data_IF_827611646020
#
_entry.id   IF_827611646020
#
_cell.length_a   1.000
_cell.length_b   1.000
_cell.length_c   1.000
_cell.angle_alpha   90.00
_cell.angle_beta   90.00
_cell.angle_gamma   90.00
#
_symmetry.space_group_name_H-M   'P 1'
#
loop_
_entity.id
_entity.type
_entity.pdbx_description
1 polymer ?
#
# COMPACT_ATOMS: atom_id res chain seq x y z
N UNK A 1 -10.69 -12.65 -25.46
CA UNK A 1 -11.63 -11.56 -25.14
C UNK A 1 -12.57 -11.36 -26.23
N UNK A 2 -14.06 -11.50 -26.26
CA UNK A 2 -14.85 -11.26 -27.60
C UNK A 2 -14.52 -9.34 -27.45
N UNK A 3 -14.49 -8.95 -28.78
CA UNK A 3 -14.69 -7.69 -29.13
C UNK A 3 -15.58 -6.46 -27.90
N UNK A 4 -16.50 -6.87 -27.75
CA UNK A 4 -17.39 -6.17 -27.21
C UNK A 4 -17.25 -6.01 -26.09
N UNK A 5 -16.54 -7.55 -24.81
CA UNK A 5 -16.06 -7.44 -23.46
C UNK A 5 -15.15 -6.51 -23.35
N UNK A 6 -14.07 -6.18 -23.92
CA UNK A 6 -13.22 -5.24 -24.05
C UNK A 6 -13.93 -3.74 -24.13
N UNK A 7 -14.79 -3.09 -24.90
CA UNK A 7 -14.99 -1.83 -25.31
C UNK A 7 -15.62 -1.54 -24.25
N UNK A 8 -16.46 -2.49 -23.91
CA UNK A 8 -17.43 -1.88 -22.72
C UNK A 8 -16.65 -1.90 -21.31
N UNK A 9 -15.52 -2.76 -20.98
CA UNK A 9 -14.96 -2.49 -19.85
C UNK A 9 -14.31 -1.16 -19.90
N UNK A 10 -13.31 -1.03 -21.17
CA UNK A 10 -12.58 0.33 -21.30
C UNK A 10 -13.61 1.76 -21.13
N UNK A 11 -15.16 1.29 -22.04
CA UNK A 11 -15.51 2.75 -21.44
C UNK A 11 -15.71 2.77 -19.91
N UNK A 12 -16.22 1.63 -19.11
CA UNK A 12 -16.39 1.89 -17.44
C UNK A 12 -15.27 2.10 -17.15
N UNK A 13 -14.08 1.98 -17.48
CA UNK A 13 -12.63 2.25 -16.55
C UNK A 13 -12.77 3.67 -16.51
N UNK A 14 -12.86 4.31 -17.92
CA UNK A 14 -13.11 6.08 -18.57
C UNK A 14 -14.12 6.44 -17.65
N UNK A 15 -15.36 6.02 -17.26
CA UNK A 15 -16.46 6.56 -16.31
C UNK A 15 -16.06 6.44 -15.18
N UNK A 16 -15.38 5.55 -14.49
CA UNK A 16 -14.56 5.20 -12.75
C UNK A 16 -13.51 6.37 -12.41
N UNK A 17 -12.61 6.77 -13.48
CA UNK A 17 -11.49 7.25 -13.46
C UNK A 17 -12.04 9.00 -13.31
N UNK A 18 -13.53 9.27 -14.62
CA UNK A 18 -13.57 10.48 -14.91
C UNK A 18 -14.44 11.18 -13.17
N UNK A 19 -14.91 9.96 -12.76
CA UNK A 19 -16.03 9.79 -11.50
C UNK A 19 -14.71 10.07 -10.34
N UNK A 20 -14.09 9.81 -10.17
CA UNK A 20 -12.71 9.99 -8.95
C UNK A 20 -11.96 11.66 -9.68
N UNK A 21 -11.98 11.81 -10.55
CA UNK A 21 -11.33 12.80 -10.96
C UNK A 21 -12.50 14.04 -10.32
N UNK A 22 -13.75 14.37 -10.95
CA UNK A 22 -14.31 14.73 -10.39
C UNK A 22 -14.81 15.01 -8.94
N UNK A 23 -14.67 14.13 -8.24
CA UNK A 23 -14.49 13.81 -6.65
C UNK A 23 -13.74 14.30 -6.33
N UNK A 24 -12.06 14.69 -6.46
CA UNK A 24 -10.88 15.06 -6.15
C UNK A 24 -11.33 16.64 -6.10
N UNK A 25 -11.93 17.02 -7.55
CA UNK A 25 -12.21 18.57 -7.23
C UNK A 25 -13.50 19.18 -6.86
N UNK A 26 -14.32 18.08 -6.25
CA UNK A 26 -15.83 18.56 -5.62
C UNK A 26 -15.75 18.19 -3.78
N UNK A 27 -14.65 17.79 -3.21
CA UNK A 27 -14.69 18.18 -1.74
C UNK A 27 -13.21 18.50 -1.03
N UNK A 28 -12.87 18.92 -0.28
CA UNK A 28 -11.59 19.37 0.48
C UNK A 28 -11.15 18.53 1.32
N UNK A 29 -11.96 17.89 1.53
CA UNK A 29 -11.11 16.22 1.99
C UNK A 29 -12.44 15.28 2.08
N UNK A 30 -12.07 14.04 1.24
CA UNK A 30 -12.61 12.59 1.85
C UNK A 30 -11.60 12.13 1.96
N UNK A 31 -11.84 11.84 3.55
CA UNK A 31 -11.36 10.81 4.27
C UNK A 31 -11.19 9.67 3.74
N UNK A 32 -10.08 9.04 4.39
CA UNK A 32 -9.59 7.57 3.92
C UNK A 32 -8.93 7.01 2.70
N UNK A 33 -8.07 6.72 3.05
CA UNK A 33 -6.83 6.22 2.12
C UNK A 33 -5.97 7.04 1.52
N UNK A 34 -5.00 7.88 1.70
CA UNK A 34 -3.67 8.40 1.22
C UNK A 34 -3.84 7.91 -0.40
N UNK A 35 -3.90 8.06 -1.39
CA UNK A 35 -3.93 7.63 -2.91
C UNK A 35 -2.38 7.71 -3.59
N UNK A 36 -1.83 9.06 -3.13
CA UNK A 36 -0.59 9.31 -3.93
C UNK A 36 0.32 8.20 -4.21
N UNK A 37 0.75 7.54 -3.11
CA UNK A 37 2.05 6.44 -3.74
C UNK A 37 1.96 5.73 -4.57
N UNK A 38 0.65 4.69 -4.59
CA UNK A 38 0.15 3.50 -4.93
C UNK A 38 0.16 4.16 -6.34
N UNK A 39 -0.58 4.99 -7.18
CA UNK A 39 -0.94 5.31 -8.34
C UNK A 39 -0.03 6.19 -9.21
N UNK A 40 0.69 6.88 -8.51
CA UNK A 40 2.05 7.96 -9.24
C UNK A 40 3.51 6.61 -9.75
N UNK A 41 3.25 5.50 -9.11
CA UNK A 41 3.92 4.35 -9.59
C UNK A 41 3.39 3.73 -11.06
N UNK A 42 4.52 3.84 -12.19
CA UNK A 42 4.66 3.52 -13.84
C UNK A 42 3.58 2.05 -13.66
N UNK A 43 2.07 2.46 -13.96
CA UNK A 43 1.56 0.91 -14.64
C UNK A 43 0.22 1.61 -15.01
N UNK A 44 -0.65 2.59 -14.47
CA UNK A 44 -1.50 2.77 -14.46
C UNK A 44 -2.24 3.61 -16.00
N UNK A 45 -3.23 3.40 -16.17
CA UNK A 45 -3.78 4.18 -17.57
C UNK A 45 -4.06 5.47 -17.25
N UNK A 46 -3.60 6.00 -16.12
CA UNK A 46 -3.39 7.67 -15.88
C UNK A 46 -1.35 6.99 -15.60
N UNK A 47 -1.02 8.28 -16.34
CA UNK A 47 0.37 8.36 -16.43
C UNK A 47 0.74 9.10 -14.77
N UNK A 48 2.03 9.16 -14.77
CA UNK A 48 2.41 9.54 -13.43
C UNK A 48 2.38 11.42 -13.82
N UNK A 49 2.48 11.46 -14.69
CA UNK A 49 2.01 12.93 -15.29
C UNK A 49 0.82 13.94 -15.03
N UNK A 50 -0.11 12.62 -15.47
CA UNK A 50 -1.34 13.10 -14.82
C UNK A 50 -1.86 13.38 -13.46
N UNK A 51 -1.33 12.69 -12.93
CA UNK A 51 -1.46 12.79 -11.44
C UNK A 51 -1.01 14.14 -10.94
N UNK A 52 0.85 14.03 -11.45
CA UNK A 52 1.28 15.43 -11.28
C UNK A 52 0.00 16.28 -11.34
N UNK A 53 0.25 16.86 -12.56
CA UNK A 53 -1.14 17.91 -13.11
C UNK A 53 -2.15 17.93 -11.96
N UNK A 54 -2.75 17.17 -11.71
CA UNK A 54 -3.82 16.96 -11.17
C UNK A 54 -3.76 17.72 -9.26
N UNK A 55 -2.50 17.29 -8.91
CA UNK A 55 -2.07 17.51 -7.89
C UNK A 55 -1.47 19.27 -8.07
N UNK A 56 -1.24 19.84 -9.04
CA UNK A 56 -0.80 21.10 -9.58
C UNK A 56 -2.11 21.99 -9.35
N UNK A 57 -3.40 21.11 -9.87
CA UNK A 57 -4.58 21.69 -10.24
C UNK A 57 -5.26 22.02 -8.81
N UNK A 58 -5.51 20.89 -7.77
CA UNK A 58 -5.53 20.80 -6.49
C UNK A 58 -4.81 21.96 -5.45
N UNK A 59 -3.44 22.32 -6.03
CA UNK A 59 -2.67 23.49 -5.07
C UNK A 59 -3.45 24.96 -5.51
N UNK A 60 -3.38 24.85 -6.86
CA UNK A 60 -3.79 26.10 -8.00
C UNK A 60 -4.99 26.63 -7.78
N UNK A 61 -5.99 25.74 -7.55
CA UNK A 61 -7.04 26.26 -7.10
C UNK A 61 -7.79 26.35 -6.09
N UNK A 62 -6.91 26.22 -5.17
CA UNK A 62 -7.04 26.20 -3.44
C UNK A 62 -8.51 24.93 -3.14
N UNK A 63 -8.74 24.27 -3.94
CA UNK A 63 -9.27 22.95 -3.66
C UNK A 63 -9.28 21.68 -2.02
N UNK A 64 -8.04 21.11 -2.76
CA UNK A 64 -7.81 20.12 -1.37
C UNK A 64 -6.01 20.32 -1.82
N UNK A 65 -5.46 21.39 -1.54
CA UNK A 65 -4.03 21.92 -0.95
C UNK A 65 -3.25 21.26 -0.59
N UNK A 66 -3.76 19.68 0.34
CA UNK A 66 -2.89 18.85 1.17
C UNK A 66 -2.71 18.00 0.31
N UNK A 67 -3.64 16.86 -0.66
CA UNK A 67 -3.51 15.83 -1.28
C UNK A 67 -3.00 16.55 -2.27
N UNK A 68 -2.65 17.41 -2.93
CA UNK A 68 -2.48 18.32 -3.95
C UNK A 68 -0.69 18.49 -3.79
N UNK A 69 -0.07 18.94 -2.61
CA UNK A 69 1.18 18.39 -1.98
C UNK A 69 1.00 17.06 -1.81
N UNK A 70 1.20 16.14 -1.59
CA UNK A 70 1.39 15.01 -1.30
C UNK A 70 1.72 14.54 -2.61
N UNK A 71 0.46 14.55 -3.15
CA UNK A 71 0.97 14.08 -4.60
C UNK A 71 2.44 14.30 -5.55
N UNK A 72 2.42 16.07 -5.58
CA UNK A 72 3.02 16.74 -6.14
C UNK A 72 4.75 16.00 -5.56
N UNK A 73 4.59 16.57 -4.25
CA UNK A 73 5.96 16.23 -3.12
C UNK A 73 6.57 14.93 -3.50
N UNK A 74 5.40 14.02 -3.25
CA UNK A 74 5.65 12.16 -3.85
C UNK A 74 6.33 12.58 -5.04
N UNK A 75 6.02 12.65 -6.05
CA UNK A 75 6.34 12.55 -7.39
C UNK A 75 7.91 13.55 -7.89
N UNK A 76 8.04 14.21 -6.94
CA UNK A 76 9.61 15.07 -6.47
C UNK A 76 9.60 16.29 -6.53
N UNK A 77 8.54 17.39 -6.98
CA UNK A 77 8.24 18.28 -7.21
C UNK A 77 9.00 18.95 -6.21
N UNK A 78 9.77 19.37 -6.14
CA UNK A 78 10.41 20.03 -4.75
C UNK A 78 10.24 21.41 -5.14
N UNK A 79 9.89 21.85 -5.76
CA UNK A 79 9.39 24.18 -5.82
C UNK A 79 7.80 24.03 -5.08
N UNK A 80 7.29 23.07 -4.80
CA UNK A 80 6.40 22.79 -4.25
C UNK A 80 6.09 22.95 -2.13
N UNK A 81 7.62 23.09 -1.87
CA UNK A 81 8.08 22.99 -0.64
C UNK A 81 8.17 24.23 0.51
N UNK A 82 7.96 25.51 0.09
CA UNK A 82 7.79 26.44 0.26
C UNK A 82 6.51 26.76 1.13
N UNK A 83 5.20 25.87 -0.14
CA UNK A 83 3.66 26.01 0.09
C UNK A 83 3.68 25.50 1.23
N UNK A 84 4.35 23.99 0.91
CA UNK A 84 4.37 22.72 1.90
C UNK A 84 4.28 23.52 3.65
N UNK A 85 5.38 24.28 3.69
CA UNK A 85 6.17 25.01 4.71
C UNK A 85 4.80 25.69 5.59
N UNK A 86 4.57 26.99 4.44
CA UNK A 86 3.00 27.70 4.86
C UNK A 86 1.99 27.16 5.44
N UNK A 87 1.62 26.15 4.78
CA UNK A 87 0.27 25.38 5.28
C UNK A 87 0.63 24.56 6.33
N UNK A 88 1.73 23.65 6.69
CA UNK A 88 1.92 22.79 7.70
C UNK A 88 2.00 23.43 9.03
N UNK A 89 2.74 24.97 8.86
CA UNK A 89 3.03 25.91 9.94
C UNK A 89 1.81 26.13 10.47
N UNK A 90 1.49 26.51 10.14
CA UNK A 90 -0.54 27.22 10.79
C UNK A 90 -1.16 25.92 12.04
N UNK A 91 -1.15 24.78 10.90
CA UNK A 91 -1.77 23.74 11.06
C UNK A 91 -1.31 23.17 12.55
N UNK A 92 0.06 23.14 12.36
CA UNK A 92 1.25 22.49 13.57
C UNK A 92 0.85 23.61 14.93
N UNK A 93 0.59 25.01 14.97
CA UNK A 93 0.72 25.79 16.01
C UNK A 93 -0.82 25.73 16.21
N UNK A 94 -1.82 25.40 15.81
CA UNK A 94 -3.07 25.31 16.28
C UNK A 94 -3.41 23.74 16.83
N UNK A 95 -2.78 22.90 16.60
CA UNK A 95 -2.78 21.61 17.47
C UNK A 95 -3.79 21.19 16.90
N UNK A 96 -4.55 20.88 15.56
CA UNK A 96 -5.31 20.26 14.37
C UNK A 96 -4.30 19.18 14.23
N UNK A 97 -5.44 17.88 14.05
CA UNK A 97 -5.40 16.65 13.99
C UNK A 97 -3.59 16.02 13.05
N UNK A 98 -2.61 16.54 13.77
CA UNK A 98 -1.39 16.08 12.78
C UNK A 98 -1.02 14.97 12.12
N UNK A 99 -1.66 14.18 12.77
CA UNK A 99 -1.59 12.55 12.43
C UNK A 99 -1.59 12.20 10.57
N UNK A 100 -2.78 12.81 10.17
CA UNK A 100 -3.33 12.84 8.51
C UNK A 100 -1.96 13.52 7.79
N UNK A 101 -1.10 14.27 8.84
CA UNK A 101 0.04 14.95 8.66
C UNK A 101 1.50 14.32 7.69
N UNK A 102 1.65 13.03 8.90
CA UNK A 102 2.89 12.72 9.14
C UNK A 102 3.70 12.62 7.88
N UNK A 103 2.97 11.77 6.85
CA UNK A 103 3.69 11.86 5.48
C UNK A 103 4.52 13.20 4.85
N UNK A 104 3.58 14.31 5.26
CA UNK A 104 4.09 15.43 4.56
C UNK A 104 4.78 16.18 5.43
N UNK A 105 4.64 16.01 6.56
CA UNK A 105 5.89 16.77 7.38
C UNK A 105 7.12 16.08 7.90
N UNK A 106 7.66 14.10 7.25
CA UNK A 106 8.39 13.43 6.46
C UNK A 106 9.26 13.96 5.49
N UNK A 107 8.15 14.89 4.69
CA UNK A 107 9.18 15.43 3.46
C UNK A 107 9.51 16.82 3.52
N UNK A 108 9.44 17.34 4.59
CA UNK A 108 9.89 18.64 5.21
C UNK A 108 11.80 18.25 5.66
N UNK A 109 12.24 19.53 4.86
CA UNK A 109 13.90 19.08 5.42
C UNK A 109 14.30 18.96 6.69
N UNK A 110 15.23 17.25 6.75
CA UNK A 110 15.43 16.84 7.72
C UNK A 110 15.64 17.63 9.53
N UNK A 111 15.95 19.54 9.00
CA UNK A 111 16.25 19.90 10.05
C UNK A 111 15.36 21.26 10.43
N UNK A 112 14.28 20.96 9.50
CA UNK A 112 13.33 21.71 10.12
C UNK A 112 12.79 21.12 11.48
N UNK A 113 11.64 22.55 12.12
CA UNK A 113 11.57 22.62 13.32
C UNK A 113 9.93 21.76 13.54
N UNK A 114 9.46 21.46 13.44
CA UNK A 114 8.21 20.44 12.85
C UNK A 114 8.51 19.16 12.46
N UNK A 115 9.21 19.00 12.03
CA UNK A 115 9.87 17.56 11.29
C UNK A 115 10.87 16.78 12.95
N UNK A 116 11.51 17.72 13.04
CA UNK A 116 12.38 17.21 14.57
C UNK A 116 11.55 17.31 15.84
N UNK A 117 10.41 18.14 15.91
CA UNK A 117 9.64 17.91 17.44
C UNK A 117 8.50 16.40 16.67
N UNK A 118 8.07 16.46 15.48
CA UNK A 118 6.97 15.36 15.56
C UNK A 118 7.86 13.93 15.14
N UNK A 119 9.17 13.74 14.85
CA UNK A 119 9.88 12.61 14.93
C UNK A 119 11.16 12.53 15.83
N UNK A 120 10.83 12.89 16.97
CA UNK A 120 11.92 13.32 18.03
C UNK A 120 11.84 11.68 18.57
N UNK A 121 13.24 11.50 18.43
CA UNK A 121 13.65 10.20 18.83
C UNK A 121 13.77 10.07 20.51
N UNK A 122 13.58 10.76 21.47
CA UNK A 122 13.86 10.58 22.73
C UNK A 122 12.15 9.78 23.09
N UNK A 123 11.43 9.47 22.56
CA UNK A 123 10.34 8.47 22.68
C UNK A 123 10.16 7.43 21.53
N UNK A 124 10.92 6.53 21.34
CA UNK A 124 10.58 5.61 20.30
C UNK A 124 9.30 4.48 21.02
N UNK A 125 9.18 4.61 21.88
CA UNK A 125 8.18 3.76 23.19
C UNK A 125 6.76 4.43 22.61
N UNK A 126 6.71 5.50 22.06
CA UNK A 126 5.49 5.78 21.96
C UNK A 126 5.04 5.83 20.40
N UNK A 127 6.17 5.78 19.88
CA UNK A 127 6.13 6.03 18.14
C UNK A 127 5.52 4.32 17.77
N UNK A 128 5.79 3.08 18.78
CA UNK A 128 5.50 1.99 18.39
C UNK A 128 3.58 1.71 18.50
N UNK A 129 2.94 2.62 18.63
CA UNK A 129 1.80 2.59 18.42
C UNK A 129 1.17 3.33 17.17
N UNK A 130 1.84 4.23 16.73
CA UNK A 130 1.44 4.55 15.69
C UNK A 130 1.56 4.51 14.15
N UNK A 131 1.04 3.73 13.62
CA UNK A 131 1.37 3.65 12.55
C UNK A 131 2.07 4.56 11.44
N UNK A 132 1.18 5.76 11.39
CA UNK A 132 1.54 6.77 10.13
C UNK A 132 2.65 7.52 10.57
N UNK A 133 3.53 7.63 11.97
CA UNK A 133 4.21 8.22 12.47
C UNK A 133 5.70 7.50 12.28
N UNK A 134 5.22 5.96 11.72
CA UNK A 134 6.04 4.79 11.51
C UNK A 134 6.77 4.82 9.97
N UNK A 135 5.36 4.61 9.40
CA UNK A 135 5.29 4.64 7.92
C UNK A 135 5.96 6.22 7.61
N UNK A 136 5.90 6.88 7.93
CA UNK A 136 6.35 8.48 7.74
C UNK A 136 7.71 8.42 8.20
N UNK A 137 8.43 7.64 9.05
CA UNK A 137 10.02 8.12 9.56
C UNK A 137 10.53 7.03 8.50
N UNK A 138 9.96 5.57 8.09
CA UNK A 138 10.65 4.52 7.09
C UNK A 138 10.52 5.74 6.04
N UNK A 139 9.49 5.90 5.38
CA UNK A 139 9.76 6.66 3.71
C UNK A 139 10.68 7.05 3.48
N UNK A 140 11.19 8.04 4.47
CA UNK A 140 12.27 9.23 4.56
C UNK A 140 13.79 8.19 5.16
N UNK A 141 13.60 6.78 5.18
CA UNK A 141 15.22 6.02 5.29
C UNK A 141 15.55 6.33 6.24
N UNK A 142 14.91 6.80 7.87
CA UNK A 142 15.57 6.99 8.98
C UNK A 142 16.53 5.83 9.45
N UNK A 143 17.67 5.52 9.15
CA UNK A 143 18.54 4.26 9.61
C UNK A 143 18.57 3.94 10.62
N UNK A 144 18.50 4.99 12.00
CA UNK A 144 18.61 4.44 13.36
C UNK A 144 17.19 3.97 13.78
N UNK A 145 15.66 4.74 13.49
CA UNK A 145 14.47 4.14 13.70
C UNK A 145 14.53 2.64 13.07
N UNK A 146 14.65 2.80 11.77
CA UNK A 146 14.80 1.42 11.01
C UNK A 146 15.67 0.21 11.30
N UNK A 147 16.96 0.29 11.72
CA UNK A 147 17.89 -0.66 13.11
C UNK A 147 16.86 -0.73 14.33
N UNK A 148 16.45 0.33 15.15
CA UNK A 148 15.60 -0.02 16.17
C UNK A 148 14.63 -0.90 16.05
N UNK A 149 14.15 -0.73 14.78
CA UNK A 149 12.67 -1.96 14.59
C UNK A 149 13.05 -2.99 14.26
N UNK A 150 13.79 -3.36 13.17
CA UNK A 150 14.63 -4.59 12.64
C UNK A 150 15.09 -5.41 13.79
N UNK A 151 16.08 -4.76 14.69
CA UNK A 151 16.01 -5.48 15.95
C UNK A 151 15.21 -5.89 17.24
N UNK A 152 13.80 -4.93 16.96
CA UNK A 152 13.08 -5.50 17.84
C UNK A 152 12.21 -6.81 16.89
N UNK A 153 12.04 -6.84 15.78
CA UNK A 153 11.23 -7.31 14.79
C UNK A 153 12.11 -8.90 15.03
N UNK A 154 13.48 -8.76 14.98
CA UNK A 154 14.26 -9.92 15.47
C UNK A 154 14.40 -10.47 16.33
N UNK A 155 14.33 -9.79 17.58
CA UNK A 155 14.39 -10.13 18.65
C UNK A 155 12.61 -11.14 18.93
N UNK A 156 11.70 -10.25 18.76
CA UNK A 156 10.40 -11.12 18.72
C UNK A 156 10.48 -12.34 18.27
N UNK A 157 11.10 -12.49 17.14
CA UNK A 157 10.71 -13.81 16.13
C UNK A 157 11.46 -15.07 17.06
N UNK A 158 12.88 -14.57 17.40
CA UNK A 158 13.61 -15.40 18.03
C UNK A 158 13.05 -15.84 19.33
N UNK A 159 12.46 -15.11 20.07
CA UNK A 159 11.96 -15.42 21.13
C UNK A 159 10.46 -15.99 21.27
N UNK A 160 9.75 -16.35 20.42
CA UNK A 160 8.51 -16.69 20.08
C UNK A 160 7.99 -17.50 18.87
N UNK A 161 8.63 -17.87 17.92
CA UNK A 161 8.53 -18.29 16.97
C UNK A 161 8.34 -19.73 16.78
N UNK A 162 7.89 -20.60 18.26
CA UNK A 162 7.75 -21.79 18.54
C UNK A 162 6.46 -21.93 18.89
N UNK A 163 6.05 -20.92 19.86
CA UNK A 163 4.66 -21.16 20.75
C UNK A 163 3.53 -20.38 19.97
N UNK A 164 3.70 -19.37 19.19
CA UNK A 164 2.59 -18.77 18.92
C UNK A 164 2.14 -18.11 17.18
N UNK A 165 1.71 -18.52 16.76
CA UNK A 165 1.26 -18.42 15.48
C UNK A 165 0.53 -16.80 14.73
N UNK A 166 0.13 -16.86 16.52
CA UNK A 166 -0.90 -15.54 16.07
C UNK A 166 0.29 -13.93 16.58
N UNK A 167 1.38 -14.06 16.97
CA UNK A 167 2.28 -13.30 17.02
C UNK A 167 2.99 -12.96 15.05
N UNK A 168 3.15 -14.30 14.62
CA UNK A 168 3.35 -13.79 13.50
C UNK A 168 2.58 -13.03 12.52
N UNK A 169 1.28 -13.17 12.99
CA UNK A 169 -0.01 -12.31 11.82
C UNK A 169 0.12 -11.33 12.41
N UNK A 170 -0.18 -10.78 14.07
CA UNK A 170 -0.64 -9.76 14.59
C UNK A 170 0.32 -8.86 14.96
N UNK A 171 1.42 -9.37 14.80
CA UNK A 171 2.90 -8.21 15.12
C UNK A 171 3.71 -8.26 14.57
N UNK A 172 4.13 -9.00 13.72
CA UNK A 172 5.79 -9.82 12.98
C UNK A 172 5.38 -9.22 11.95
N UNK A 173 3.85 -9.19 11.07
CA UNK A 173 3.77 -8.74 8.84
C UNK A 173 3.25 -7.83 8.99
N UNK A 174 2.29 -6.63 9.87
CA UNK A 174 2.09 -5.53 9.90
C UNK A 174 3.74 -4.84 10.06
N UNK A 175 4.59 -4.92 10.91
CA UNK A 175 5.42 -4.37 11.63
C UNK A 175 6.51 -4.24 10.30
N UNK A 176 6.70 -5.61 10.04
CA UNK A 176 7.48 -5.40 8.71
C UNK A 176 6.84 -5.22 7.60
N UNK A 177 5.24 -4.79 7.05
CA UNK A 177 4.56 -4.31 6.10
C UNK A 177 5.60 -2.83 5.78
N UNK A 178 5.21 -2.10 7.16
CA UNK A 178 6.12 -0.67 7.14
C UNK A 178 7.28 -0.49 6.04
N UNK A 179 7.92 -1.78 6.23
CA UNK A 179 9.42 -1.61 5.47
C UNK A 179 9.18 -2.19 4.02
N UNK A 180 8.03 -2.66 3.72
CA UNK A 180 7.77 -3.59 1.77
C UNK A 180 9.53 -3.99 1.77
N UNK A 181 9.83 -3.25 0.20
CA UNK A 181 10.94 -2.82 0.01
C UNK A 181 12.20 -3.14 0.64
N UNK A 182 11.99 -2.04 1.94
CA UNK A 182 13.48 -1.16 2.64
C UNK A 182 14.06 -2.82 3.45
N UNK A 183 13.27 -3.55 3.77
CA UNK A 183 13.14 -5.01 4.09
C UNK A 183 14.45 -5.34 3.96
N UNK A 184 14.99 -5.31 2.72
CA UNK A 184 16.46 -6.20 2.10
C UNK A 184 17.48 -5.15 2.76
N UNK A 185 17.24 -3.85 2.84
CA UNK A 185 18.11 -3.39 3.58
C UNK A 185 18.46 -3.59 4.77
N UNK A 186 17.59 -3.71 5.76
CA UNK A 186 17.77 -3.37 7.21
C UNK A 186 17.70 -5.21 7.91
N UNK A 187 17.29 -6.24 7.12
CA UNK A 187 17.22 -7.58 7.79
C UNK A 187 18.12 -8.08 6.67
N UNK A 188 18.88 -9.35 7.35
CA UNK A 188 19.90 -10.26 6.89
C UNK A 188 19.51 -11.17 5.86
N UNK A 189 19.80 -11.71 4.84
CA UNK A 189 19.43 -12.51 4.51
C UNK A 189 18.78 -13.84 4.84
N UNK A 190 19.72 -14.23 5.60
CA UNK A 190 19.11 -15.56 6.30
C UNK A 190 18.01 -15.42 7.43
N UNK A 191 17.61 -14.23 7.51
CA UNK A 191 16.50 -13.92 8.39
C UNK A 191 15.09 -13.83 7.86
N UNK A 192 15.50 -13.29 6.53
CA UNK A 192 14.50 -12.86 5.58
C UNK A 192 14.08 -14.95 5.27
N UNK A 193 14.99 -15.39 4.58
CA UNK A 193 14.92 -17.00 4.53
C UNK A 193 14.00 -17.26 5.22
N UNK A 194 14.50 -17.09 6.62
CA UNK A 194 13.89 -17.64 7.92
C UNK A 194 12.10 -17.78 7.73
N UNK A 195 12.50 -16.55 7.66
CA UNK A 195 10.83 -15.52 7.78
C UNK A 195 9.65 -16.30 6.80
N UNK A 196 10.82 -16.34 5.31
CA UNK A 196 9.96 -17.01 4.51
C UNK A 196 9.79 -18.38 4.62
N UNK A 197 9.98 -18.99 5.33
CA UNK A 197 10.02 -20.74 5.49
C UNK A 197 8.79 -20.52 6.33
N UNK A 198 8.67 -19.86 7.54
CA UNK A 198 7.72 -19.73 8.39
C UNK A 198 6.21 -19.38 7.76
N UNK A 199 6.05 -17.81 6.76
CA UNK A 199 5.39 -18.09 5.90
C UNK A 199 4.35 -18.80 5.28
N UNK A 200 5.84 -20.10 4.56
CA UNK A 200 5.00 -20.98 3.99
C UNK A 200 4.22 -22.55 4.84
N UNK A 201 4.79 -22.43 6.27
CA UNK A 201 4.68 -23.21 6.98
C UNK A 201 3.27 -22.99 7.44
N UNK A 202 2.75 -21.71 7.67
CA UNK A 202 1.39 -21.29 8.03
C UNK A 202 0.64 -21.62 6.86
N UNK A 203 0.82 -20.68 5.40
CA UNK A 203 0.04 -21.06 3.90
C UNK A 203 -0.43 -22.34 3.78
N UNK A 204 0.81 -23.54 4.13
CA UNK A 204 0.12 -24.85 4.01
C UNK A 204 -0.10 -25.41 4.99
N UNK A 205 -0.56 -25.20 6.33
CA UNK A 205 -1.22 -25.56 7.23
C UNK A 205 -2.44 -24.81 7.19
N UNK A 206 -2.77 -23.67 6.89
CA UNK A 206 -4.45 -22.69 6.55
C UNK A 206 -4.71 -23.82 5.05
N UNK A 207 -4.08 -23.95 4.25
CA UNK A 207 -4.56 -24.93 3.56
C UNK A 207 -5.53 -26.39 3.45
N UNK A 208 -4.54 -26.90 4.35
CA UNK A 208 -4.92 -28.00 5.21
C UNK A 208 -6.10 -28.33 5.35
N UNK A 209 -6.42 -27.22 6.82
CA UNK A 209 -7.44 -26.14 7.20
C UNK A 209 -8.99 -26.46 6.46
N UNK A 210 -8.61 -25.68 5.54
CA UNK A 210 -9.84 -25.37 4.51
C UNK A 210 -10.50 -26.33 4.25
N UNK A 211 -9.13 -27.10 3.03
CA UNK A 211 -9.58 -28.14 2.14
C UNK A 211 -10.08 -29.41 3.36
N UNK A 212 -10.25 -29.37 4.91
CA UNK A 212 -10.88 -30.25 5.74
C UNK A 212 -12.30 -29.22 6.27
N UNK A 213 -12.43 -28.27 5.81
CA UNK A 213 -13.70 -28.13 6.08
C UNK A 213 -13.95 -26.83 7.57
N UNK A 214 -12.49 -26.69 8.42
CA UNK A 214 -12.23 -26.24 9.08
C UNK A 214 -12.39 -24.87 9.26
N UNK A 215 -12.90 -23.90 10.02
CA UNK A 215 -13.09 -22.43 10.37
C UNK A 215 -11.03 -21.72 10.50
N UNK A 216 -11.00 -21.27 9.48
CA UNK A 216 -9.62 -20.70 9.47
C UNK A 216 -9.59 -19.17 9.49
N UNK A 217 -9.31 -19.57 11.08
CA UNK A 217 -9.30 -18.11 11.57
C UNK A 217 -7.94 -16.84 10.69
N UNK A 218 -6.81 -17.51 10.52
CA UNK A 218 -5.82 -16.63 9.69
C UNK A 218 -6.05 -15.78 8.88
N UNK A 219 -7.01 -15.60 8.50
CA UNK A 219 -7.87 -14.88 6.61
C UNK A 219 -6.90 -13.22 7.04
N UNK A 220 -6.80 -12.41 8.13
CA UNK A 220 -6.27 -11.07 7.86
C UNK A 220 -4.83 -11.22 7.36
N UNK A 221 -3.74 -12.95 7.76
CA UNK A 221 -2.62 -12.72 7.60
C UNK A 221 -2.12 -12.75 6.09
N UNK A 222 -3.08 -13.03 4.95
CA UNK A 222 -2.98 -13.06 3.70
C UNK A 222 -2.61 -12.47 3.20
N UNK A 223 -3.31 -11.15 2.97
CA UNK A 223 -3.23 -10.03 2.17
C UNK A 223 -1.56 -9.54 2.90
N UNK A 224 -0.63 -9.36 3.96
CA UNK A 224 0.32 -9.35 4.31
C UNK A 224 1.28 -10.01 3.21
N UNK A 225 1.31 -11.11 3.64
CA UNK A 225 2.11 -12.61 2.75
C UNK A 225 1.98 -12.30 1.06
N UNK A 226 1.50 -11.79 0.40
CA UNK A 226 1.67 -11.28 -1.08
C UNK A 226 1.84 -10.26 -1.11
N UNK A 227 1.80 -9.30 -0.30
CA UNK A 227 2.31 -8.24 -0.83
C UNK A 227 4.15 -8.00 -0.13
N UNK A 228 4.24 -9.00 1.00
CA UNK A 228 5.55 -9.32 1.02
C UNK A 228 6.32 -10.08 0.01
N UNK A 229 6.00 -11.13 -0.32
CA UNK A 229 6.55 -11.92 -1.17
C UNK A 229 6.73 -11.15 -2.14
N UNK A 230 5.84 -10.55 -2.78
CA UNK A 230 5.92 -9.26 -4.19
C UNK A 230 7.26 -8.29 -3.57
N UNK A 231 7.51 -7.74 -2.69
CA UNK A 231 8.12 -6.66 -2.20
C UNK A 231 9.23 -7.23 -2.04
N UNK A 232 9.75 -8.55 -1.78
CA UNK A 232 10.83 -9.27 -1.18
C UNK A 232 11.23 -10.27 -2.79
N UNK A 233 10.59 -10.29 -3.71
CA UNK A 233 10.84 -11.27 -4.90
C UNK A 233 10.90 -12.71 -4.43
N UNK A 234 9.91 -13.15 -3.37
CA UNK A 234 9.69 -14.20 -3.01
C UNK A 234 8.47 -15.04 -4.32
N UNK A 235 9.26 -15.15 -5.62
CA UNK A 235 8.24 -16.03 -6.79
C UNK A 235 7.73 -17.26 -6.30
N UNK A 236 8.41 -18.14 -5.45
CA UNK A 236 7.98 -19.53 -5.00
C UNK A 236 6.36 -18.97 -3.98
N UNK A 237 6.31 -18.50 -3.33
CA UNK A 237 5.52 -18.38 -2.29
C UNK A 237 4.16 -17.77 -3.38
N UNK A 238 4.89 -16.65 -4.26
CA UNK A 238 3.60 -15.95 -5.05
C UNK A 238 3.29 -17.17 -6.30
N UNK A 239 3.72 -18.05 -6.58
CA UNK A 239 3.30 -19.68 -7.51
C UNK A 239 2.67 -20.31 -6.50
N UNK A 240 2.71 -20.74 -4.75
CA UNK A 240 2.05 -21.50 -4.37
C UNK A 240 0.59 -20.70 -3.84
N UNK A 241 0.67 -19.46 -3.90
CA UNK A 241 -0.78 -19.07 -4.01
C UNK A 241 -1.41 -18.80 -5.16
N UNK A 242 -1.02 -18.22 -6.31
CA UNK A 242 -1.56 -18.36 -7.33
C UNK A 242 -2.22 -19.71 -7.64
N UNK A 243 -1.82 -20.79 -7.34
CA UNK A 243 -2.38 -21.72 -7.59
C UNK A 243 -3.08 -22.32 -6.52
N UNK A 244 -3.39 -21.56 -5.17
CA UNK A 244 -4.55 -22.02 -4.53
C UNK A 244 -5.93 -21.35 -4.87
N UNK A 245 -6.72 -22.05 -4.90
CA UNK A 245 -8.61 -21.91 -5.42
C UNK A 245 -9.05 -20.77 -4.01
N UNK A 246 -8.59 -21.62 -3.18
CA UNK A 246 -9.03 -20.84 -1.68
C UNK A 246 -8.59 -19.16 -1.26
N UNK A 247 -6.96 -19.03 -1.98
CA UNK A 247 -6.93 -17.75 -1.35
C UNK A 247 -7.39 -16.92 -2.48
N UNK A 248 -7.33 -17.42 -3.78
CA UNK A 248 -7.84 -16.64 -4.93
C UNK A 248 -8.92 -16.07 -4.53
N UNK A 249 -10.21 -16.75 -4.64
CA UNK A 249 -11.35 -16.73 -4.08
C UNK A 249 -11.31 -15.08 -3.36
N UNK A 250 -10.64 -15.46 -2.26
CA UNK A 250 -10.54 -14.15 -1.25
C UNK A 250 -10.34 -12.84 -1.75
N UNK A 251 -9.49 -12.95 -2.77
CA UNK A 251 -9.58 -11.74 -3.64
C UNK A 251 -10.79 -10.90 -4.55
N UNK A 252 -11.32 -9.87 -4.20
CA UNK A 252 -10.95 -8.82 -3.18
C UNK A 252 -11.90 -8.61 -2.47
N UNK A 253 -12.58 -9.49 -1.74
CA UNK A 253 -13.96 -9.32 -0.62
C UNK A 253 -13.39 -8.28 0.66
N UNK A 254 -14.50 -7.18 0.31
CA UNK A 254 -14.47 -6.54 0.97
C UNK A 254 -14.03 -6.74 2.46
N UNK A 255 -14.77 -7.88 2.78
CA UNK A 255 -14.59 -8.47 4.31
C UNK A 255 -13.20 -8.62 4.96
N UNK A 256 -11.80 -8.42 4.18
CA UNK A 256 -10.76 -8.89 4.87
C UNK A 256 -10.03 -7.49 5.33
N UNK A 257 -10.14 -6.49 5.23
CA UNK A 257 -9.62 -5.37 5.74
C UNK A 257 -8.32 -4.87 4.63
N UNK A 258 -8.63 -5.57 3.76
CA UNK A 258 -7.87 -4.81 2.20
C UNK A 258 -8.22 -3.29 1.64
N UNK A 259 -8.40 -2.52 2.83
CA UNK A 259 -8.99 -1.59 2.38
C UNK A 259 -8.38 -0.20 1.64
N UNK A 260 -7.39 -0.62 0.89
CA UNK A 260 -6.82 0.10 0.20
C UNK A 260 -6.26 -0.53 -1.36
N UNK A 261 -7.14 -2.27 -1.15
CA UNK A 261 -6.94 -2.91 -2.33
C UNK A 261 -5.56 -3.68 -3.11
N UNK A 262 -4.53 -3.38 -1.91
CA UNK A 262 -2.93 -3.47 -2.73
C UNK A 262 -2.62 -4.78 -3.01
N UNK A 263 -3.26 -6.09 -2.56
CA UNK A 263 -3.14 -7.19 -2.86
C UNK A 263 -3.87 -7.39 -4.36
N UNK A 264 -4.84 -6.77 -4.44
CA UNK A 264 -5.57 -6.90 -5.96
C UNK A 264 -4.96 -6.66 -7.25
N UNK A 265 -4.12 -5.20 -6.99
CA UNK A 265 -3.37 -4.63 -7.83
C UNK A 265 -2.12 -5.26 -7.73
N UNK A 266 -1.36 -5.86 -6.31
CA UNK A 266 0.11 -6.79 -6.98
C UNK A 266 -0.84 -7.79 -7.82
N UNK A 267 -1.88 -8.63 -7.51
CA UNK A 267 -1.91 -9.85 -8.67
C UNK A 267 -2.28 -9.40 -9.60
N UNK A 268 -2.95 -8.29 -10.17
CA UNK A 268 -2.98 -7.49 -11.48
C UNK A 268 -1.89 -7.56 -12.42
N UNK A 269 -0.76 -7.58 -11.65
CA UNK A 269 0.70 -7.88 -12.33
C UNK A 269 0.84 -9.13 -13.15
N UNK A 270 0.38 -10.10 -12.06
CA UNK A 270 0.92 -11.96 -12.11
C UNK A 270 -0.03 -12.46 -13.23
N UNK A 271 -1.47 -12.07 -13.38
CA UNK A 271 -2.54 -12.84 -12.97
C UNK A 271 -3.32 -12.13 -14.10
N UNK A 272 -3.68 -12.35 -15.65
CA UNK A 272 -4.08 -12.16 -16.62
C UNK A 272 -5.46 -12.72 -17.41
N UNK A 273 -5.86 -13.68 -16.41
CA UNK A 273 -6.73 -14.50 -16.02
C UNK A 273 -8.57 -14.10 -16.44
N UNK A 274 -9.48 -15.02 -16.90
CA UNK A 274 -10.62 -14.35 -17.07
C UNK A 274 -11.21 -14.29 -15.25
N UNK A 275 -10.80 -14.53 -14.07
CA UNK A 275 -10.91 -14.48 -13.11
C UNK A 275 -10.71 -12.91 -13.00
N UNK A 276 -9.26 -12.56 -12.91
CA UNK A 276 -8.73 -10.90 -12.57
C UNK A 276 -9.96 -10.02 -12.94
N UNK A 277 -10.25 -10.48 -14.61
CA UNK A 277 -10.71 -9.91 -14.87
C UNK A 277 -12.41 -9.19 -14.39
N UNK A 278 -13.14 -10.52 -14.43
CA UNK A 278 -14.31 -10.41 -14.16
C UNK A 278 -14.11 -9.51 -12.46
N UNK A 279 -13.36 -9.82 -11.43
CA UNK A 279 -13.18 -9.08 -10.47
C UNK A 279 -13.00 -7.65 -10.60
N UNK A 280 -11.84 -6.87 -11.62
CA UNK A 280 -11.36 -5.62 -11.62
C UNK A 280 -12.88 -5.01 -12.43
N UNK A 281 -13.44 -5.47 -13.27
CA UNK A 281 -14.93 -5.18 -13.37
C UNK A 281 -15.86 -4.90 -12.84
N UNK A 282 -16.28 -6.40 -11.75
CA UNK A 282 -16.99 -6.14 -10.64
C UNK A 282 -16.62 -4.56 -9.56
N UNK A 283 -15.30 -4.43 -9.05
CA UNK A 283 -14.26 -3.39 -8.45
C UNK A 283 -14.91 -2.23 -9.32
N UNK A 284 -14.70 -2.04 -10.79
CA UNK A 284 -15.13 -0.58 -11.58
C UNK A 284 -16.56 -0.70 -11.43
N UNK A 285 -17.65 -1.44 -11.36
CA UNK A 285 -19.14 -1.29 -11.12
C UNK A 285 -19.52 -0.97 -9.57
N UNK A 286 -18.33 -1.17 -8.95
CA UNK A 286 -18.99 -0.39 -7.54
C UNK A 286 -18.26 0.73 -7.58
N UNK A 287 -17.56 1.08 -8.81
CA UNK A 287 -16.67 2.79 -8.87
C UNK A 287 -15.41 2.80 -7.78
N UNK A 288 -14.67 1.59 -7.87
CA UNK A 288 -13.79 1.53 -7.23
C UNK A 288 -11.88 1.72 -8.20
N UNK A 289 -11.37 2.60 -7.59
CA UNK A 289 -10.32 3.35 -9.00
C UNK A 289 -9.79 2.10 -8.88
N UNK A 290 -9.35 1.10 -8.23
CA UNK A 290 -7.85 -0.20 -8.37
C UNK A 290 -8.72 -1.02 -9.08
N UNK A 291 -9.93 -0.94 -9.25
CA UNK A 291 -10.79 -1.86 -10.64
C UNK A 291 -10.24 -1.47 -11.77
N UNK A 292 -10.10 -0.02 -12.42
CA UNK A 292 -9.84 0.41 -13.52
C UNK A 292 -8.28 0.29 -13.61
N UNK A 293 -7.27 0.52 -12.36
CA UNK A 293 -6.01 0.52 -12.92
C UNK A 293 -5.58 -0.95 -12.83
N UNK A 294 -6.59 -1.74 -12.28
CA UNK A 294 -6.41 -3.37 -12.90
C UNK A 294 -6.41 -3.85 -14.09
N UNK A 295 -7.50 -3.24 -14.35
CA UNK A 295 -8.13 -3.91 -15.68
C UNK A 295 -7.25 -2.90 -17.06
N UNK A 296 -6.62 -2.13 -17.03
CA UNK A 296 -5.72 -0.99 -17.80
C UNK A 296 -4.56 -1.91 -18.17
N UNK A 297 -4.03 -2.49 -16.70
CA UNK A 297 -2.42 -3.12 -16.45
C UNK A 297 -3.04 -4.23 -17.47
N UNK A 298 -3.56 -5.13 -16.87
CA UNK A 298 -4.24 -6.61 -18.02
C UNK A 298 -4.35 -6.29 -19.59
N UNK A 299 -5.13 -5.20 -19.90
CA UNK A 299 -5.29 -4.52 -20.96
C UNK A 299 -3.95 -4.47 -22.09
N UNK A 300 -2.67 -3.68 -20.98
CA UNK A 300 -1.42 -3.48 -21.68
C UNK A 300 -0.82 -4.57 -21.86
N UNK A 301 -0.76 -5.55 -20.87
CA UNK A 301 -0.04 -6.60 -21.04
C UNK A 301 -0.34 -7.52 -22.50
N UNK A 302 -1.83 -7.52 -22.38
CA UNK A 302 -2.37 -8.53 -23.64
C UNK A 302 -2.15 -7.42 -25.02
N UNK A 303 -1.39 -6.81 -25.08
CA UNK A 303 -1.28 -5.35 -26.28
C UNK A 303 0.54 -5.94 -26.66
N UNK A 304 1.14 -6.20 -25.49
CA UNK A 304 2.80 -6.56 -25.96
C UNK A 304 2.77 -8.56 -26.36
N UNK A 305 1.67 -8.97 -26.10
CA UNK A 305 1.70 -11.07 -26.42
C UNK A 305 0.94 -10.74 -27.39
N UNK A 306 0.49 -10.00 -28.43
CA UNK A 306 0.05 -10.06 -29.56
C UNK A 306 0.64 -9.42 -30.72
#
# INVERSE_FOLDING_TARGET
>A
MKTEDKEWGDLLAEDVIEKHKIALRKQPRPNYYIWPIKYVKTDAWISEKWWIDTGIELIEEEIDVISGLEIVLNAGKKEYMDKLIEIIGPLWNNKCETEYLYDLIALLPPDHSIRKKVFNYRYMEGINKDIRKRQAIMFVKDEKFCRYLSEKIINMIGDYLETDEYLLGDYIMPRMAEFGKSSKIYFEKHFLDNLKSKCFEVLRKDKGLIETGKECKLCEFRESISYWAWSLDWHDIMEFLKTSRWYMNCLPEIFFGDYNNENFLIWSHYIEDDFMRKKAIQMMESCILDGAIAWTRMRNLLRRSG
#
